data_IF_099275940546
#
_entry.id   IF_099275940546
#
_cell.length_a   1.000
_cell.length_b   1.000
_cell.length_c   1.000
_cell.angle_alpha   90.00
_cell.angle_beta   90.00
_cell.angle_gamma   90.00
#
_symmetry.space_group_name_H-M   'P 1'
#
loop_
_entity.id
_entity.type
_entity.pdbx_description
1 polymer ?
#
# COMPACT_ATOMS: atom_id res chain seq x y z
N UNK A 1 -18.45 13.06 8.37
CA UNK A 1 -19.61 12.50 9.75
C UNK A 1 -21.28 12.81 9.79
N UNK A 2 -22.20 11.41 9.55
CA UNK A 2 -23.15 11.83 9.19
C UNK A 2 -24.13 12.55 10.48
N UNK A 3 -24.73 13.80 10.29
CA UNK A 3 -25.75 14.15 11.39
C UNK A 3 -26.60 13.29 12.36
N UNK A 4 -26.51 13.58 13.40
CA UNK A 4 -27.40 12.56 14.47
C UNK A 4 -28.98 12.93 13.79
N UNK A 5 -29.25 14.29 13.61
CA UNK A 5 -30.42 14.06 13.27
C UNK A 5 -30.79 13.34 11.43
N UNK A 6 -30.28 13.00 11.22
CA UNK A 6 -30.17 12.03 9.84
C UNK A 6 -30.91 10.72 9.86
N UNK A 7 -30.99 10.77 11.18
CA UNK A 7 -31.59 8.86 11.41
C UNK A 7 -33.23 8.22 11.82
N UNK A 8 -33.76 9.46 11.19
CA UNK A 8 -35.27 9.71 11.93
C UNK A 8 -36.12 9.66 10.92
N UNK A 9 -35.86 8.80 10.08
CA UNK A 9 -37.04 8.26 8.75
C UNK A 9 -36.34 6.72 8.32
N UNK A 10 -37.55 5.96 8.96
CA UNK A 10 -37.38 4.93 8.76
C UNK A 10 -37.07 3.62 7.67
N UNK A 11 -37.80 4.86 6.67
CA UNK A 11 -37.80 4.53 5.24
C UNK A 11 -36.62 4.50 4.58
N UNK A 12 -35.77 5.11 4.70
CA UNK A 12 -34.46 5.46 4.03
C UNK A 12 -33.35 4.57 4.63
N UNK A 13 -33.50 3.74 5.53
CA UNK A 13 -32.83 2.81 6.36
C UNK A 13 -32.57 1.49 5.38
N UNK A 14 -31.49 1.60 4.81
CA UNK A 14 -30.82 0.45 3.68
C UNK A 14 -30.35 -0.93 4.06
N UNK A 15 -31.11 -2.30 4.17
CA UNK A 15 -30.72 -3.24 4.99
C UNK A 15 -29.58 -3.81 4.21
N UNK A 16 -28.21 -4.03 4.77
CA UNK A 16 -27.14 -4.47 3.83
C UNK A 16 -27.47 -6.12 3.48
N UNK A 17 -28.24 -6.58 4.49
CA UNK A 17 -28.20 -8.67 4.40
C UNK A 17 -29.28 -8.58 3.48
N UNK A 18 -30.25 -7.79 3.12
CA UNK A 18 -31.24 -8.56 1.67
C UNK A 18 -31.17 -7.24 0.98
N UNK A 19 -30.85 -6.07 1.05
CA UNK A 19 -30.82 -4.99 -0.10
C UNK A 19 -31.74 -3.96 0.38
N UNK A 20 -32.83 -4.58 1.26
CA UNK A 20 -34.00 -3.65 1.30
C UNK A 20 -34.04 -2.13 2.20
N UNK A 21 -34.94 -1.62 2.23
CA UNK A 21 -35.04 -0.60 2.73
C UNK A 21 -36.66 -0.74 3.54
N UNK A 22 -36.02 0.60 5.46
CA UNK A 22 -37.18 0.15 6.35
C UNK A 22 -36.45 -0.23 7.88
N UNK A 23 -35.41 -1.12 7.79
CA UNK A 23 -35.10 -1.50 8.99
C UNK A 23 -33.30 -1.67 8.56
N UNK A 24 -32.70 -1.94 10.15
CA UNK A 24 -31.43 -2.28 10.26
C UNK A 24 -31.15 -3.49 9.80
N UNK A 25 -29.77 -3.91 9.50
CA UNK A 25 -29.68 -5.17 8.93
C UNK A 25 -29.71 -6.28 10.17
N UNK A 26 -29.80 -5.89 11.30
CA UNK A 26 -29.73 -6.87 12.60
C UNK A 26 -31.51 -6.97 12.98
N UNK A 27 -32.26 -6.45 12.27
CA UNK A 27 -33.76 -6.69 12.15
C UNK A 27 -34.01 -6.97 11.12
N UNK A 28 -33.35 -7.91 10.14
CA UNK A 28 -33.36 -8.16 8.72
C UNK A 28 -34.02 -10.13 9.30
N UNK A 29 -35.97 -10.36 8.93
CA UNK A 29 -35.91 -11.42 9.21
C UNK A 29 -35.61 -12.18 7.84
N UNK A 30 -35.56 -11.75 6.44
CA UNK A 30 -35.00 -12.38 5.20
C UNK A 30 -34.13 -13.08 5.51
N UNK A 31 -34.03 -14.03 5.14
CA UNK A 31 -32.88 -15.38 4.77
C UNK A 31 -31.66 -14.67 4.47
N UNK A 32 -30.34 -14.19 5.25
CA UNK A 32 -29.28 -13.86 4.67
C UNK A 32 -29.08 -14.77 3.92
N UNK A 33 -28.26 -13.80 3.08
CA UNK A 33 -27.81 -14.23 1.23
C UNK A 33 -26.83 -15.41 1.89
N UNK A 34 -27.49 -16.63 1.71
CA UNK A 34 -26.48 -17.79 1.11
C UNK A 34 -25.95 -17.14 0.34
N UNK A 35 -24.47 -17.20 0.31
CA UNK A 35 -23.01 -17.04 -0.01
C UNK A 35 -22.94 -18.32 -0.87
N UNK A 36 -23.16 -18.73 -2.39
CA UNK A 36 -23.12 -19.77 -2.70
C UNK A 36 -21.72 -19.79 -3.40
N UNK A 37 -21.24 -20.71 -3.41
CA UNK A 37 -19.77 -21.11 -4.31
C UNK A 37 -19.26 -20.46 -4.92
N UNK A 38 -19.87 -19.42 -6.06
CA UNK A 38 -19.57 -18.73 -6.94
C UNK A 38 -18.69 -17.65 -6.40
N UNK A 39 -19.90 -16.98 -6.07
CA UNK A 39 -20.03 -15.71 -4.78
C UNK A 39 -18.49 -15.87 -4.11
N UNK A 40 -18.44 -17.06 -3.28
CA UNK A 40 -17.10 -17.12 -2.14
C UNK A 40 -16.10 -17.37 -3.50
N UNK A 41 -16.10 -17.78 -4.04
CA UNK A 41 -14.58 -18.39 -5.32
C UNK A 41 -14.23 -17.03 -5.68
N UNK A 42 -15.50 -16.06 -6.04
CA UNK A 42 -15.25 -14.75 -6.58
C UNK A 42 -14.42 -13.53 -5.46
N UNK A 43 -15.15 -14.02 -4.38
CA UNK A 43 -14.50 -12.90 -3.14
C UNK A 43 -12.95 -13.71 -2.74
N UNK A 44 -12.37 -15.14 -2.73
CA UNK A 44 -11.43 -15.50 -2.64
C UNK A 44 -10.48 -15.08 -4.03
N UNK A 45 -10.66 -14.58 -5.28
CA UNK A 45 -10.02 -14.71 -6.13
C UNK A 45 -10.00 -12.95 -5.91
N UNK A 46 -10.24 -12.18 -5.80
CA UNK A 46 -10.83 -10.90 -5.41
C UNK A 46 -9.31 -10.55 -4.09
N UNK A 47 -9.62 -11.10 -3.07
CA UNK A 47 -8.71 -11.42 -2.03
C UNK A 47 -6.90 -11.47 -2.43
N UNK A 48 -6.99 -12.59 -3.25
CA UNK A 48 -5.53 -12.86 -3.84
C UNK A 48 -4.80 -11.97 -4.71
N UNK A 49 -6.00 -11.20 -5.56
CA UNK A 49 -4.87 -10.14 -6.43
C UNK A 49 -4.83 -8.81 -5.65
N UNK A 50 -5.79 -8.73 -4.68
CA UNK A 50 -5.61 -7.81 -3.11
C UNK A 50 -4.21 -8.13 -2.89
N UNK A 51 -3.69 -9.11 -2.32
CA UNK A 51 -2.55 -9.48 -1.44
C UNK A 51 -1.62 -9.49 -2.51
N UNK A 52 -1.64 -10.11 -3.57
CA UNK A 52 -0.31 -10.13 -4.75
C UNK A 52 0.05 -8.26 -4.66
N UNK A 53 -0.91 -7.45 -5.12
CA UNK A 53 -1.18 -6.28 -4.89
C UNK A 53 -0.04 -5.41 -4.24
N UNK A 54 -0.66 -6.06 -2.64
CA UNK A 54 0.26 -5.33 -1.24
C UNK A 54 1.61 -5.95 -1.38
N UNK A 55 2.00 -7.10 -1.91
CA UNK A 55 3.52 -7.70 -1.91
C UNK A 55 4.10 -7.09 -2.91
N UNK A 56 3.72 -7.01 -4.16
CA UNK A 56 3.98 -6.03 -4.95
C UNK A 56 4.65 -4.63 -5.08
N UNK A 57 3.67 -4.03 -3.99
CA UNK A 57 3.80 -2.16 -3.65
C UNK A 57 5.09 -2.85 -2.37
N UNK A 58 5.06 -3.33 -1.76
CA UNK A 58 6.29 -3.61 -0.51
C UNK A 58 7.71 -3.93 -1.48
N UNK A 59 7.66 -4.67 -2.26
CA UNK A 59 9.04 -5.00 -3.27
C UNK A 59 9.63 -4.22 -3.99
N UNK A 60 8.29 -3.22 -4.51
CA UNK A 60 8.80 -1.72 -5.23
C UNK A 60 9.30 -0.69 -4.22
N UNK A 61 9.11 -0.53 -3.13
CA UNK A 61 9.24 0.38 -1.80
C UNK A 61 10.77 -0.46 -1.71
N UNK A 62 11.04 -1.50 -1.29
CA UNK A 62 12.11 -1.94 -0.93
C UNK A 62 13.37 -1.60 -1.67
N UNK A 63 13.06 -1.86 -3.33
CA UNK A 63 14.08 -1.94 -4.19
C UNK A 63 14.51 -0.35 -4.37
N UNK A 64 13.08 0.79 -4.15
CA UNK A 64 13.46 1.85 -4.28
C UNK A 64 14.61 2.64 -2.80
N UNK A 65 14.15 2.08 -1.81
CA UNK A 65 15.14 2.16 -0.84
C UNK A 65 16.88 1.85 -0.92
N UNK A 66 16.97 0.83 -1.38
CA UNK A 66 18.08 -0.32 -2.02
C UNK A 66 18.57 0.70 -3.47
N UNK A 67 18.08 1.41 -3.97
CA UNK A 67 18.66 1.87 -5.33
C UNK A 67 19.02 3.14 -4.38
N UNK A 68 18.55 3.94 -3.41
CA UNK A 68 19.18 5.40 -3.03
C UNK A 68 20.29 4.58 -2.84
N UNK A 69 20.02 3.61 -1.55
CA UNK A 69 21.81 3.57 -0.60
C UNK A 69 22.80 3.07 -1.50
N UNK A 70 22.52 2.90 -3.27
CA UNK A 70 23.19 2.74 -3.97
C UNK A 70 24.01 3.99 -4.88
N UNK A 71 23.05 4.64 -5.19
CA UNK A 71 23.71 6.31 -5.31
C UNK A 71 24.54 6.77 -4.11
N UNK A 72 23.97 6.96 -2.88
CA UNK A 72 24.49 7.43 -2.23
C UNK A 72 26.58 6.72 -2.08
N UNK A 73 26.43 5.40 -1.96
CA UNK A 73 27.64 4.32 -2.50
C UNK A 73 28.38 5.01 -3.67
N UNK A 74 27.70 5.25 -4.37
CA UNK A 74 28.88 6.01 -5.71
C UNK A 74 29.27 7.67 -5.78
N UNK A 75 28.66 8.09 -4.46
CA UNK A 75 28.90 9.46 -4.67
C UNK A 75 30.17 9.32 -3.46
N UNK A 76 30.33 8.61 -2.77
CA UNK A 76 30.91 8.11 -1.37
C UNK A 76 32.31 8.15 -2.49
N UNK A 77 32.18 7.05 -3.25
CA UNK A 77 33.28 6.06 -4.15
C UNK A 77 34.05 7.27 -4.75
N UNK A 78 32.96 8.36 -5.58
CA UNK A 78 33.79 9.24 -6.75
C UNK A 78 34.42 10.38 -5.82
N UNK A 79 33.88 10.71 -4.55
CA UNK A 79 34.47 11.55 -3.42
C UNK A 79 35.63 10.95 -3.17
N UNK A 80 35.97 9.63 -2.66
CA UNK A 80 37.36 8.50 -2.07
C UNK A 80 38.43 8.75 -3.45
N UNK A 81 37.80 8.59 -4.54
CA UNK A 81 39.00 8.59 -5.75
C UNK A 81 39.14 10.24 -6.12
N UNK A 82 38.67 11.27 -5.33
CA UNK A 82 38.86 12.29 -6.05
C UNK A 82 40.11 12.97 -5.16
N UNK A 83 39.51 12.46 -3.85
CA UNK A 83 41.06 12.62 -2.69
C UNK A 83 42.49 11.83 -2.45
N UNK A 84 42.07 10.61 -3.20
CA UNK A 84 43.59 9.89 -3.68
C UNK A 84 43.90 10.79 -4.52
N UNK A 85 43.47 11.42 -5.57
CA UNK A 85 44.03 12.01 -7.07
C UNK A 85 45.01 13.63 -6.49
N UNK A 86 44.12 14.13 -5.28
CA UNK A 86 44.17 15.49 -4.88
C UNK A 86 45.47 15.46 -3.61
N UNK A 87 45.59 13.90 -2.83
CA UNK A 87 47.13 13.53 -2.31
C UNK A 87 48.30 13.16 -3.25
N UNK A 88 48.41 12.16 -4.23
CA UNK A 88 49.10 11.96 -4.97
C UNK A 88 49.55 13.54 -5.88
N UNK A 89 48.90 14.24 -6.38
CA UNK A 89 49.14 15.85 -7.04
C UNK A 89 50.33 16.52 -5.98
N UNK A 90 49.62 16.46 -4.80
CA UNK A 90 50.41 16.91 -3.66
C UNK A 90 51.86 16.47 -3.36
N UNK A 91 51.71 15.13 -3.55
CA UNK A 91 53.22 14.62 -3.20
C UNK A 91 53.91 14.68 -4.06
N UNK A 92 53.45 14.74 -5.78
CA UNK A 92 54.25 14.81 -6.76
C UNK A 92 55.32 16.39 -7.07
N UNK A 93 54.96 17.10 -5.88
CA UNK A 93 54.94 18.76 -5.97
C UNK A 93 56.32 18.64 -4.89
N UNK A 94 56.97 17.70 -4.25
CA UNK A 94 57.77 17.83 -3.53
C UNK A 94 59.40 17.30 -4.02
N UNK A 95 59.65 17.12 -5.50
CA UNK A 95 60.82 16.52 -5.76
C UNK A 95 61.15 17.89 -6.60
N UNK A 96 62.29 18.47 -6.10
CA UNK A 96 63.07 19.74 -6.22
C UNK A 96 64.43 20.21 -5.35
#
# INVERSE_FOLDING_TARGET
MTNPEDITDPTTIRCYNCRGFGHYARNCTATPRRRDAAYLQTQLLIAQKEDAGIQLQAEEYDLMAAAADVDDIEEVNANCILMANLQQASSSGTQT
#
